data_IF_191577617578
#
_entry.id   IF_191577617578
#
_cell.length_a   1.000
_cell.length_b   1.000
_cell.length_c   1.000
_cell.angle_alpha   90.00
_cell.angle_beta   90.00
_cell.angle_gamma   90.00
#
_symmetry.space_group_name_H-M   'P 1'
#
loop_
_entity.id
_entity.type
_entity.pdbx_description
1 polymer ?
#
# COMPACT_ATOMS: atom_id res chain seq x y z
N UNK A 1 -10.16 7.50 9.49
CA UNK A 1 -9.65 6.52 9.49
C UNK A 1 -8.27 6.88 10.35
N UNK A 2 -7.68 5.49 11.20
CA UNK A 2 -6.44 6.05 12.15
C UNK A 2 -5.40 5.10 11.92
N UNK A 3 -4.35 5.11 11.62
CA UNK A 3 -3.04 4.33 12.21
C UNK A 3 -2.95 4.17 13.61
N UNK A 4 -3.09 3.09 14.03
CA UNK A 4 -2.93 2.58 15.24
C UNK A 4 -1.48 2.91 15.90
N UNK A 5 -0.35 3.60 16.44
CA UNK A 5 0.85 3.38 16.41
C UNK A 5 1.25 3.64 17.73
N UNK A 6 2.44 2.64 18.26
CA UNK A 6 2.92 2.49 19.43
C UNK A 6 4.40 2.23 19.06
N UNK A 7 4.75 2.39 20.24
CA UNK A 7 6.58 2.38 20.36
C UNK A 7 7.49 1.60 19.59
N UNK A 8 6.77 0.24 18.98
CA UNK A 8 7.58 -0.69 18.39
C UNK A 8 7.06 -1.04 17.11
N UNK A 9 5.42 -0.46 16.83
CA UNK A 9 4.50 -0.91 15.72
C UNK A 9 3.66 0.16 15.02
N UNK A 10 3.02 0.60 14.09
CA UNK A 10 2.54 0.74 13.78
C UNK A 10 1.54 -0.15 12.51
N UNK A 11 -0.04 0.16 12.62
CA UNK A 11 -0.45 -0.73 11.66
C UNK A 11 -1.72 -0.19 11.58
N UNK A 12 -2.56 -0.18 10.48
CA UNK A 12 -3.72 -0.21 9.80
C UNK A 12 -4.83 -0.76 9.67
N UNK A 13 -6.45 -0.17 9.90
CA UNK A 13 -7.46 -1.14 10.01
C UNK A 13 -7.84 -1.49 8.45
N UNK A 14 -7.02 -1.09 8.06
CA UNK A 14 -7.62 -0.71 6.15
C UNK A 14 -6.56 -2.06 5.74
N UNK A 15 -5.62 -1.76 5.41
CA UNK A 15 -4.39 -2.42 5.05
C UNK A 15 -4.08 -3.19 6.06
N UNK A 16 -3.09 -4.76 5.47
CA UNK A 16 -2.69 -5.68 6.38
C UNK A 16 -1.67 -5.01 6.01
N UNK A 17 -0.76 -4.09 5.61
CA UNK A 17 0.43 -3.93 5.73
C UNK A 17 0.80 -2.91 7.19
N UNK A 18 2.23 -3.39 7.46
CA UNK A 18 2.55 -2.62 9.03
C UNK A 18 4.22 -2.61 8.80
N UNK A 19 4.45 -1.64 10.16
CA UNK A 19 5.91 -1.13 10.11
C UNK A 19 6.07 -1.66 11.15
N UNK A 20 7.55 -2.12 11.91
CA UNK A 20 7.66 -2.17 13.38
C UNK A 20 9.07 -2.15 13.17
N UNK A 21 9.62 -1.69 14.72
CA UNK A 21 11.02 -1.50 15.00
C UNK A 21 11.90 -2.66 15.14
N UNK A 22 12.60 -2.47 14.35
CA UNK A 22 13.98 -3.92 14.25
C UNK A 22 14.72 -3.30 15.17
N UNK A 23 15.09 -3.72 16.92
CA UNK A 23 15.90 -3.36 17.14
C UNK A 23 17.39 -3.53 16.68
N UNK A 24 18.31 -2.09 17.00
CA UNK A 24 19.16 -2.83 16.28
C UNK A 24 20.64 -1.35 17.63
N UNK A 25 21.62 -1.09 16.98
CA UNK A 25 22.65 0.04 17.66
C UNK A 25 21.92 1.73 17.32
N UNK A 26 21.81 2.18 18.24
CA UNK A 26 20.98 3.59 18.46
C UNK A 26 19.63 3.26 18.79
N UNK A 27 19.22 2.11 19.04
CA UNK A 27 17.47 2.02 19.26
C UNK A 27 16.72 1.32 18.30
N UNK A 28 17.80 1.09 17.05
CA UNK A 28 17.22 0.67 15.94
C UNK A 28 16.37 1.10 14.40
N UNK A 29 15.98 0.51 14.17
CA UNK A 29 15.53 0.72 12.44
C UNK A 29 13.99 0.40 12.04
N UNK A 30 13.10 1.30 11.80
CA UNK A 30 11.76 0.97 11.46
C UNK A 30 11.94 -0.08 10.02
N UNK A 31 10.96 -0.62 9.86
CA UNK A 31 10.71 -1.54 8.59
C UNK A 31 9.11 -1.48 7.93
N UNK A 32 9.02 -1.04 7.28
CA UNK A 32 7.93 -1.77 6.71
C UNK A 32 7.34 -3.08 5.46
N UNK A 33 6.47 -3.76 5.74
CA UNK A 33 6.21 -4.89 5.07
C UNK A 33 6.00 -4.77 3.67
N UNK A 34 5.81 -3.54 3.21
CA UNK A 34 5.85 -3.12 1.72
C UNK A 34 7.12 -2.76 1.34
N UNK A 35 7.83 -2.29 2.07
CA UNK A 35 9.13 -1.70 1.97
C UNK A 35 10.22 -2.62 2.35
N UNK A 36 10.34 -3.87 1.53
CA UNK A 36 11.45 -4.39 2.70
C UNK A 36 13.08 -4.31 2.16
N UNK A 37 13.87 -4.26 3.40
CA UNK A 37 15.72 -3.91 3.27
C UNK A 37 15.42 -2.57 3.49
N UNK A 38 14.77 -1.67 3.87
CA UNK A 38 15.15 -0.28 3.91
C UNK A 38 14.79 0.01 5.21
N UNK A 39 15.94 0.92 6.34
CA UNK A 39 16.04 0.90 7.27
C UNK A 39 15.51 2.57 7.53
N UNK A 40 14.44 2.89 7.73
CA UNK A 40 13.26 4.06 7.96
C UNK A 40 13.46 4.66 9.36
N UNK A 41 13.61 5.81 9.72
CA UNK A 41 13.05 6.80 10.77
C UNK A 41 11.86 5.94 11.00
N UNK A 42 11.37 6.84 12.46
CA UNK A 42 9.66 6.80 12.70
C UNK A 42 8.85 7.47 12.32
N UNK A 43 9.35 8.81 11.60
CA UNK A 43 8.34 9.29 10.84
C UNK A 43 8.40 8.89 9.61
N UNK A 44 9.36 8.12 8.68
CA UNK A 44 9.58 7.47 7.40
C UNK A 44 8.23 6.19 7.55
N UNK A 45 8.17 5.75 8.57
CA UNK A 45 7.46 4.82 9.16
C UNK A 45 6.06 5.01 8.90
N UNK A 46 5.79 6.06 9.46
CA UNK A 46 4.94 6.71 9.63
C UNK A 46 4.05 7.12 8.43
N UNK A 47 5.03 7.41 7.49
CA UNK A 47 4.59 8.59 6.23
C UNK A 47 4.22 7.04 4.74
N UNK A 48 5.21 6.04 5.03
CA UNK A 48 5.20 4.70 4.36
C UNK A 48 3.70 4.08 4.83
N UNK A 49 3.20 3.99 5.98
CA UNK A 49 2.20 3.76 6.41
C UNK A 49 0.55 4.51 5.94
N UNK A 50 0.87 5.81 6.11
CA UNK A 50 -0.18 6.48 5.66
C UNK A 50 -0.31 6.68 3.90
N UNK A 51 0.81 6.70 3.41
CA UNK A 51 0.95 6.41 1.96
C UNK A 51 0.10 5.02 1.51
N UNK A 52 0.26 3.64 2.33
CA UNK A 52 -0.16 2.30 1.81
C UNK A 52 -1.95 3.08 1.96
N UNK A 53 -2.25 3.56 3.27
CA UNK A 53 -3.63 3.86 3.80
C UNK A 53 -4.09 5.21 2.55
N UNK A 54 -3.94 5.92 2.44
CA UNK A 54 -4.53 6.83 1.29
C UNK A 54 -4.49 6.21 -0.13
N UNK A 55 -3.38 5.61 -0.39
CA UNK A 55 -3.56 4.94 -1.74
C UNK A 55 -4.72 3.30 -2.09
N UNK A 56 -5.06 3.02 -0.60
CA UNK A 56 -6.35 1.98 -0.49
C UNK A 56 -7.42 2.69 -0.79
N UNK A 57 -7.76 3.83 -0.20
CA UNK A 57 -9.55 4.24 -0.86
C UNK A 57 -9.13 5.86 -0.80
N UNK A 58 -9.06 6.10 -1.46
CA UNK A 58 -9.25 7.84 -1.91
C UNK A 58 -10.30 8.37 -2.28
N UNK A 59 -11.63 8.11 -1.67
CA UNK A 59 -12.68 8.21 -1.88
C UNK A 59 -13.20 9.08 -0.09
N UNK A 60 -11.88 8.86 0.62
CA UNK A 60 -12.10 9.33 1.62
C UNK A 60 -11.31 10.90 2.01
N UNK A 61 -10.80 11.34 1.00
CA UNK A 61 -10.57 12.48 0.86
C UNK A 61 -10.93 13.52 -0.68
N UNK A 62 -11.08 14.51 -1.25
CA UNK A 62 -10.50 15.46 -1.95
C UNK A 62 -9.56 14.39 -2.91
N UNK A 63 -9.85 14.20 -3.66
CA UNK A 63 -8.99 12.85 -4.84
C UNK A 63 -7.36 13.88 -5.52
N UNK A 64 -7.65 15.09 -5.87
CA UNK A 64 -6.07 15.62 -6.01
C UNK A 64 -5.69 16.44 -4.76
N UNK A 65 -5.70 16.31 -3.77
CA UNK A 65 -5.40 17.06 -2.39
C UNK A 65 -4.56 15.62 -1.82
N UNK A 66 -5.71 14.82 -2.09
CA UNK A 66 -4.96 13.05 -1.51
C UNK A 66 -3.80 12.93 -2.05
N UNK A 67 -3.70 12.95 -3.60
CA UNK A 67 -2.10 12.39 -4.28
C UNK A 67 -1.20 13.74 -4.12
N UNK A 68 -1.61 15.10 -3.87
CA UNK A 68 -0.43 15.74 -3.25
C UNK A 68 0.18 15.22 -2.33
N UNK A 69 -0.80 15.03 -1.27
CA UNK A 69 -0.50 14.87 0.19
C UNK A 69 0.22 13.49 0.26
N UNK A 70 0.13 12.37 -0.63
CA UNK A 70 0.93 11.18 -1.45
C UNK A 70 1.98 11.61 -1.74
N UNK A 71 1.98 12.47 -3.01
CA UNK A 71 3.49 12.97 -3.72
C UNK A 71 4.88 13.33 -2.21
N UNK A 72 3.84 14.15 -1.53
CA UNK A 72 4.93 14.91 -0.50
C UNK A 72 5.42 13.56 0.19
N UNK A 73 4.60 12.96 0.88
CA UNK A 73 4.70 11.59 1.59
C UNK A 73 5.86 10.71 0.78
N UNK A 74 5.53 10.30 -0.43
CA UNK A 74 6.63 9.59 -0.84
C UNK A 74 8.38 10.20 -0.93
N UNK A 75 8.13 11.83 -1.11
CA UNK A 75 9.78 12.23 -1.10
C UNK A 75 10.05 12.04 -0.05
N UNK A 76 9.07 12.02 1.28
CA UNK A 76 10.49 11.58 2.51
C UNK A 76 10.73 10.32 2.57
N UNK A 77 10.08 9.80 1.81
CA UNK A 77 10.89 7.89 1.96
C UNK A 77 11.98 8.32 0.50
N UNK A 78 12.22 8.97 -0.09
CA UNK A 78 13.27 9.52 -1.12
C UNK A 78 12.69 8.53 -2.27
N UNK A 79 11.53 8.69 -2.45
CA UNK A 79 10.65 7.84 -3.72
C UNK A 79 9.92 8.79 -4.48
N UNK A 80 9.83 8.14 -5.73
CA UNK A 80 8.59 9.15 -6.41
C UNK A 80 7.21 8.49 -5.88
N UNK A 81 6.14 8.95 -6.49
CA UNK A 81 4.50 8.76 -5.91
C UNK A 81 5.01 7.53 -7.00
N UNK A 82 4.75 7.52 -8.18
CA UNK A 82 4.86 6.43 -8.95
C UNK A 82 5.72 4.83 -8.95
N UNK A 83 6.51 4.91 -7.70
CA UNK A 83 7.68 3.95 -7.20
C UNK A 83 6.85 3.42 -6.32
N UNK A 84 6.11 3.53 -5.72
CA UNK A 84 5.44 3.55 -4.21
C UNK A 84 4.16 2.77 -4.94
N UNK A 85 3.35 3.58 -5.67
CA UNK A 85 2.33 2.59 -6.51
C UNK A 85 2.60 1.36 -7.01
N UNK A 86 3.90 1.37 -7.64
CA UNK A 86 4.33 -0.34 -8.42
C UNK A 86 4.52 -1.02 -7.36
N UNK A 87 5.13 -0.34 -6.28
CA UNK A 87 5.39 -1.52 -5.06
C UNK A 87 4.68 -1.67 -4.20
N UNK A 88 3.41 -1.33 -3.53
CA UNK A 88 2.05 -1.50 -3.56
C UNK A 88 1.32 -2.36 -4.06
N UNK A 89 1.06 -2.10 -5.38
CA UNK A 89 0.42 -3.11 -6.48
C UNK A 89 1.32 -4.35 -6.70
N UNK A 90 2.69 -4.22 -6.89
CA UNK A 90 3.22 -5.99 -6.73
C UNK A 90 3.11 -6.70 -5.01
N UNK A 91 3.35 -5.73 -4.38
CA UNK A 91 2.81 -6.41 -2.83
C UNK A 91 1.12 -6.77 -3.08
N UNK A 92 0.35 -6.48 -3.30
CA UNK A 92 -0.80 -6.63 -3.20
C UNK A 92 -0.82 -8.19 -4.13
N UNK A 93 -0.39 -8.20 -5.55
CA UNK A 93 -0.47 -9.25 -6.30
C UNK A 93 0.47 -10.50 -5.53
N UNK A 94 1.60 -10.67 -4.86
CA UNK A 94 2.26 -11.27 -4.18
C UNK A 94 1.32 -11.90 -2.88
N UNK A 95 0.58 -10.90 -2.33
CA UNK A 95 -0.31 -11.57 -1.32
C UNK A 95 -1.57 -12.26 -1.74
N UNK A 96 -1.67 -11.74 -3.51
CA UNK A 96 -3.06 -12.50 -3.86
C UNK A 96 -2.63 -13.94 -4.15
N UNK A 97 -1.33 -14.30 -4.70
CA UNK A 97 -0.59 -15.36 -5.18
C UNK A 97 -0.92 -16.48 -4.01
N UNK A 98 -0.04 -15.77 -2.84
CA UNK A 98 0.15 -16.45 -1.71
C UNK A 98 -1.30 -17.37 -0.74
N UNK A 99 -2.29 -16.47 -1.00
CA UNK A 99 -3.60 -16.75 -0.70
C UNK A 99 -3.97 -17.82 -1.74
N UNK A 100 -3.75 -17.77 -2.59
CA UNK A 100 -4.42 -18.77 -3.21
C UNK A 100 -3.73 -20.21 -3.27
N UNK A 101 -2.50 -20.26 -2.88
CA UNK A 101 -1.41 -21.26 -2.91
C UNK A 101 -1.80 -21.87 -1.56
N UNK A 102 -2.43 -21.20 -0.43
CA UNK A 102 -2.73 -21.47 0.97
C UNK A 102 -3.96 -22.18 0.79
N UNK A 103 -4.79 -21.40 -0.07
CA UNK A 103 -5.99 -22.37 -0.62
C UNK A 103 -7.07 -23.70 -1.58
N UNK A 104 -5.08 -23.86 -1.91
CA UNK A 104 -5.18 -24.74 -2.99
C UNK A 104 -4.86 -25.99 -2.46
N UNK A 105 -3.91 -25.98 -1.57
CA UNK A 105 -3.12 -26.80 -0.42
C UNK A 105 -4.29 -27.14 0.75
N UNK A 106 -5.72 -26.61 0.86
CA UNK A 106 -6.63 -27.05 2.08
C UNK A 106 -7.18 -27.71 1.94
N UNK A 107 -7.18 -27.77 0.03
CA UNK A 107 -8.32 -29.05 -0.92
C UNK A 107 -7.66 -30.53 -0.53
N UNK A 108 -6.78 -31.09 0.13
CA UNK A 108 -6.17 -32.16 0.14
C UNK A 108 -6.78 -33.36 1.41
N UNK A 109 -7.21 -32.25 2.37
CA UNK A 109 -7.54 -32.94 3.59
C UNK A 109 -9.35 -32.63 4.38
N UNK A 110 -9.70 -32.56 3.29
CA UNK A 110 -11.52 -31.94 3.72
C UNK A 110 -12.55 -32.33 2.64
N UNK A 111 -12.99 -33.84 2.94
CA UNK A 111 -13.56 -33.81 2.50
C UNK A 111 -15.55 -33.09 1.92
N UNK A 112 -15.96 -33.24 0.96
CA UNK A 112 -17.21 -33.05 0.94
C UNK A 112 -18.24 -32.36 2.09
N UNK A 113 -18.55 -31.04 2.40
CA UNK A 113 -19.57 -30.35 2.91
C UNK A 113 -19.60 -28.82 2.05
N UNK A 114 -20.62 -28.64 0.92
CA UNK A 114 -20.70 -27.05 0.74
C UNK A 114 -21.45 -26.28 1.91
N UNK A 115 -20.36 -25.51 1.31
CA UNK A 115 -20.93 -23.71 1.71
C UNK A 115 -20.22 -23.02 0.74
N UNK A 116 -21.22 -22.12 0.36
CA UNK A 116 -21.33 -20.65 -0.43
C UNK A 116 -20.84 -19.55 -0.02
N UNK A 117 -19.37 -18.57 -0.68
CA UNK A 117 -19.18 -17.65 -1.02
C UNK A 117 -17.95 -16.72 -0.52
N UNK A 118 -17.06 -17.48 -0.56
CA UNK A 118 -16.03 -16.65 -0.34
C UNK A 118 -15.11 -15.89 -1.21
N UNK A 119 -15.56 -16.19 -2.38
CA UNK A 119 -15.09 -14.99 -3.41
C UNK A 119 -15.31 -14.00 -3.78
N UNK A 120 -16.25 -13.21 -3.19
CA UNK A 120 -17.18 -12.01 -3.31
C UNK A 120 -16.62 -10.99 -2.47
N UNK A 121 -15.88 -11.01 -1.09
CA UNK A 121 -15.28 -10.10 -0.37
C UNK A 121 -13.95 -9.73 -1.00
N UNK A 122 -13.34 -10.64 -1.44
CA UNK A 122 -12.03 -10.36 -1.82
C UNK A 122 -12.04 -9.56 -3.34
N UNK A 123 -12.67 -9.81 -4.20
CA UNK A 123 -12.98 -8.82 -5.26
C UNK A 123 -13.46 -7.78 -4.83
N UNK A 124 -14.07 -7.32 -4.01
CA UNK A 124 -14.48 -5.82 -3.69
C UNK A 124 -13.02 -5.38 -3.09
N UNK A 125 -12.42 -5.58 -2.10
CA UNK A 125 -10.72 -5.24 -1.73
C UNK A 125 -10.18 -4.81 -3.21
N UNK A 126 -10.32 -5.76 -4.13
CA UNK A 126 -8.88 -5.72 -4.74
C UNK A 126 -9.93 -4.41 -5.74
N UNK A 127 -10.72 -4.37 -5.85
CA UNK A 127 -11.57 -3.68 -6.80
C UNK A 127 -11.28 -2.37 -6.18
N UNK A 128 -11.36 -1.52 -5.15
CA UNK A 128 -11.16 -0.67 -4.35
C UNK A 128 -9.53 -0.08 -4.99
N UNK A 129 -8.92 -1.14 -4.16
CA UNK A 129 -7.52 -0.69 -4.25
C UNK A 129 -7.20 -0.01 -5.93
N UNK A 130 -7.45 -0.79 -6.70
CA UNK A 130 -7.56 -0.92 -8.29
C UNK A 130 -8.28 0.11 -8.75
N UNK A 131 -9.75 1.15 -8.60
CA UNK A 131 -9.83 2.26 -8.27
C UNK A 131 -9.34 3.23 -7.95
N UNK A 132 -8.57 3.43 -7.07
CA UNK A 132 -7.33 4.49 -6.30
C UNK A 132 -5.75 4.50 -7.08
N UNK A 133 -5.50 3.25 -7.68
CA UNK A 133 -4.32 3.02 -8.53
C UNK A 133 -4.45 3.70 -9.63
N UNK A 134 -5.74 3.13 -10.44
CA UNK A 134 -5.98 3.82 -11.88
C UNK A 134 -6.12 5.27 -12.15
N UNK A 135 -6.60 6.16 -10.52
CA UNK A 135 -6.86 7.30 -10.84
C UNK A 135 -5.68 7.99 -10.51
N UNK A 136 -4.47 7.46 -9.71
CA UNK A 136 -2.97 7.60 -9.29
C UNK A 136 -2.41 7.33 -10.66
N UNK A 137 -2.36 6.10 -11.40
CA UNK A 137 -1.55 6.55 -12.55
C UNK A 137 -2.06 7.50 -14.14
N UNK A 138 -3.61 7.31 -13.89
CA UNK A 138 -4.02 8.29 -14.86
C UNK A 138 -3.37 10.07 -14.63
N UNK A 139 -3.38 10.17 -13.02
CA UNK A 139 -2.90 11.31 -12.82
C UNK A 139 -1.29 11.68 -13.06
N UNK A 140 -0.39 10.44 -13.03
CA UNK A 140 0.91 10.38 -13.11
C UNK A 140 1.22 10.50 -14.25
N UNK A 141 -0.10 9.93 -15.00
CA UNK A 141 0.63 10.20 -16.68
C UNK A 141 0.22 11.71 -17.30
N UNK A 142 -1.20 12.42 -16.74
CA UNK A 142 -1.01 13.76 -16.36
C UNK A 142 -0.02 14.32 -16.30
N UNK A 143 0.68 14.79 -15.21
CA UNK A 143 1.23 15.23 -14.58
C UNK A 143 2.76 15.58 -15.83
N UNK A 144 2.63 14.08 -15.96
CA UNK A 144 4.39 14.33 -17.31
C UNK A 144 3.91 14.89 -18.25
N UNK A 145 2.67 15.21 -18.97
CA UNK A 145 2.11 15.95 -19.89
C UNK A 145 2.03 17.19 -19.88
N UNK A 146 1.91 17.62 -19.00
CA UNK A 146 1.67 19.00 -17.96
C UNK A 146 3.43 19.98 -18.38
N UNK A 147 4.38 18.70 -17.46
CA UNK A 147 5.86 19.17 -17.49
C UNK A 147 6.76 18.93 -18.90
N UNK A 148 5.92 18.68 -19.35
CA UNK A 148 6.73 18.26 -21.00
C UNK A 148 6.26 19.60 -21.63
N UNK A 149 5.06 19.92 -21.72
CA UNK A 149 4.31 21.19 -22.52
C UNK A 149 5.07 22.28 -21.85
N UNK A 150 5.39 22.30 -20.92
CA UNK A 150 6.08 23.74 -20.50
C UNK A 150 7.25 23.87 -20.69
N UNK A 151 8.18 23.08 -20.68
CA UNK A 151 9.47 23.19 -21.26
C UNK A 151 10.05 22.79 -22.81
N UNK A 152 8.91 23.02 -23.39
CA UNK A 152 8.29 23.52 -25.47
C UNK A 152 7.95 24.70 -25.74
N UNK A 153 7.79 25.74 -24.39
CA UNK A 153 7.41 27.37 -24.49
C UNK A 153 8.92 27.92 -24.37
#
# INVERSE_FOLDING_TARGET
MALRISGRAITSDMTPETAHLVPGPDGGAWALSWLPGWDLTREQAIDGMALDEMLSDPAAVDAELAMELAALRAESLGMGLEDVVVRLCARVIERDRMRRRQAGDGRSAAGSAGRPGLGKVVTQRVRRYLGGVVIALLWAGYARRCARSEAMR
#
